data_IF_505080889312
#
_entry.id   IF_505080889312
#
_cell.length_a   1.000
_cell.length_b   1.000
_cell.length_c   1.000
_cell.angle_alpha   90.00
_cell.angle_beta   90.00
_cell.angle_gamma   90.00
#
_symmetry.space_group_name_H-M   'P 1'
#
loop_
_entity.id
_entity.type
_entity.pdbx_description
1 polymer ?
#
# COMPACT_ATOMS: atom_id res chain seq x y z
N UNK A 1 -4.91 -14.22 12.08
CA UNK A 1 -5.12 -15.10 12.33
C UNK A 1 -4.93 -15.66 13.68
N UNK A 2 -5.86 -16.12 14.80
CA UNK A 2 -4.82 -16.30 16.04
C UNK A 2 -3.90 -16.88 15.78
N UNK A 3 -2.64 -17.19 16.64
CA UNK A 3 -2.07 -18.27 16.65
C UNK A 3 -2.02 -19.72 17.01
N UNK A 4 -2.38 -20.40 16.22
CA UNK A 4 -2.62 -22.08 16.12
C UNK A 4 -4.31 -22.64 15.58
N UNK A 5 -4.88 -21.34 14.41
CA UNK A 5 -5.74 -22.51 13.81
C UNK A 5 -5.24 -22.84 12.57
N UNK A 6 -5.33 -23.69 11.53
CA UNK A 6 -5.41 -24.37 10.64
C UNK A 6 -5.89 -23.43 9.81
N UNK A 7 -5.49 -23.06 8.55
CA UNK A 7 -6.49 -22.38 7.82
C UNK A 7 -7.84 -23.21 7.14
N UNK A 8 -8.77 -22.51 6.81
CA UNK A 8 -9.41 -23.41 6.31
C UNK A 8 -9.15 -24.00 4.90
N UNK A 9 -10.44 -24.92 4.67
CA UNK A 9 -9.83 -25.25 2.86
C UNK A 9 -10.42 -24.82 1.95
N UNK A 10 -11.43 -23.15 1.99
CA UNK A 10 -11.39 -22.92 1.21
C UNK A 10 -10.37 -21.64 1.10
N UNK A 11 -10.16 -21.04 2.26
CA UNK A 11 -8.28 -20.32 1.71
C UNK A 11 -7.50 -21.38 1.23
N UNK A 12 -6.91 -21.90 1.43
CA UNK A 12 -6.31 -22.87 0.84
C UNK A 12 -6.09 -22.91 -0.46
N UNK A 13 -7.38 -23.65 -0.62
CA UNK A 13 -7.85 -23.61 -2.54
C UNK A 13 -7.61 -22.18 -3.17
N UNK A 14 -7.98 -21.10 -2.63
CA UNK A 14 -7.89 -19.87 -3.04
C UNK A 14 -6.39 -19.43 -3.21
N UNK A 15 -5.85 -19.43 -2.26
CA UNK A 15 -3.76 -19.31 -2.47
C UNK A 15 -3.95 -20.41 -3.57
N UNK A 16 -3.77 -21.52 -3.38
CA UNK A 16 -3.46 -22.45 -4.42
C UNK A 16 -4.15 -22.20 -5.86
N UNK A 17 -5.30 -21.78 -6.20
CA UNK A 17 -6.15 -21.26 -7.23
C UNK A 17 -5.29 -19.60 -8.18
N UNK A 18 -4.72 -18.63 -7.01
CA UNK A 18 -3.99 -17.83 -7.12
C UNK A 18 -2.64 -17.98 -7.43
N UNK A 19 -2.06 -18.80 -7.40
CA UNK A 19 -0.91 -19.55 -7.53
C UNK A 19 -0.52 -19.84 -8.52
N UNK A 20 -1.25 -20.55 -8.89
CA UNK A 20 -1.41 -21.10 -10.61
C UNK A 20 -1.70 -20.13 -11.60
N UNK A 21 -2.46 -18.90 -11.41
CA UNK A 21 -3.10 -17.99 -11.97
C UNK A 21 -2.76 -16.56 -11.69
N UNK A 22 -1.70 -15.72 -11.92
CA UNK A 22 -1.03 -14.26 -11.48
C UNK A 22 -1.81 -13.63 -12.24
N UNK A 23 -2.30 -13.49 -13.24
CA UNK A 23 -2.81 -12.75 -13.82
C UNK A 23 -4.37 -12.01 -13.14
N UNK A 24 -4.84 -12.86 -12.23
CA UNK A 24 -6.52 -12.68 -11.43
C UNK A 24 -6.03 -11.90 -10.30
N UNK A 25 -6.76 -10.88 -10.99
CA UNK A 25 -6.88 -9.25 -10.10
C UNK A 25 -7.69 -9.87 -8.57
N UNK A 26 -6.95 -9.99 -7.41
CA UNK A 26 -7.31 -10.60 -6.68
C UNK A 26 -8.50 -8.82 -5.38
N UNK A 27 -9.31 -9.17 -4.96
CA UNK A 27 -10.03 -8.07 -4.73
C UNK A 27 -10.83 -8.46 -3.06
N UNK A 28 -10.97 -7.73 -2.57
CA UNK A 28 -10.93 -8.10 -0.95
C UNK A 28 -10.70 -9.11 0.18
N UNK A 29 -9.40 -9.49 -0.38
CA UNK A 29 -8.83 -10.08 0.42
C UNK A 29 -7.69 -9.08 1.68
N UNK A 30 -7.44 -8.60 2.43
CA UNK A 30 -6.29 -7.91 3.02
C UNK A 30 -5.43 -8.93 4.15
N UNK A 31 -4.70 -8.94 3.59
CA UNK A 31 -3.49 -9.67 4.24
C UNK A 31 -2.90 -9.49 5.75
N UNK A 32 -2.21 -9.80 6.67
CA UNK A 32 -1.54 -9.36 7.88
C UNK A 32 -0.33 -8.84 7.23
N UNK A 33 0.32 -7.68 7.17
CA UNK A 33 1.27 -7.61 6.99
C UNK A 33 2.82 -7.89 7.68
N UNK A 34 2.66 -8.34 9.20
CA UNK A 34 3.64 -8.79 9.77
C UNK A 34 3.92 -10.11 10.06
N UNK A 35 2.50 -10.47 9.44
CA UNK A 35 2.45 -11.89 9.53
C UNK A 35 3.17 -12.23 7.82
N UNK A 36 2.76 -11.58 6.83
CA UNK A 36 3.51 -11.96 5.60
C UNK A 36 4.89 -11.77 5.26
N UNK A 37 5.15 -10.49 6.26
CA UNK A 37 7.22 -10.54 6.58
C UNK A 37 7.37 -11.69 6.91
N UNK A 38 7.19 -12.28 7.88
CA UNK A 38 7.69 -13.27 8.71
C UNK A 38 7.83 -13.89 7.67
N UNK A 39 6.87 -14.53 6.96
CA UNK A 39 6.97 -15.24 5.88
C UNK A 39 8.00 -15.14 4.87
N UNK A 40 7.88 -14.10 4.27
CA UNK A 40 9.21 -13.85 3.46
C UNK A 40 10.62 -13.77 4.33
N UNK A 41 10.52 -12.92 4.87
CA UNK A 41 11.91 -13.20 6.23
C UNK A 41 12.61 -14.72 5.72
N UNK A 42 11.75 -15.93 5.76
CA UNK A 42 12.41 -17.35 6.15
C UNK A 42 13.18 -17.31 4.52
N UNK A 43 12.59 -16.67 3.21
CA UNK A 43 12.88 -16.74 1.94
C UNK A 43 14.95 -16.02 1.52
N UNK A 44 14.53 -15.11 2.63
CA UNK A 44 15.83 -14.34 2.41
C UNK A 44 17.39 -14.88 2.95
N UNK A 45 18.43 -15.01 2.13
CA UNK A 45 19.23 -15.24 2.13
C UNK A 45 19.82 -14.96 3.59
N UNK A 46 20.41 -15.70 4.33
CA UNK A 46 21.37 -15.56 5.69
C UNK A 46 22.49 -14.53 5.59
N UNK A 47 23.08 -14.57 4.36
CA UNK A 47 24.33 -13.77 4.06
C UNK A 47 24.12 -12.03 4.31
N UNK A 48 22.84 -11.48 3.69
CA UNK A 48 21.98 -10.49 3.18
C UNK A 48 21.26 -10.23 4.50
N UNK A 49 21.67 -10.31 5.79
CA UNK A 49 20.83 -10.09 7.05
C UNK A 49 21.85 -8.46 7.38
N UNK A 50 22.55 -8.26 6.94
CA UNK A 50 23.65 -6.90 7.35
C UNK A 50 22.72 -5.06 6.88
N UNK A 51 23.43 -4.49 7.35
CA UNK A 51 22.73 -3.44 6.87
C UNK A 51 22.83 -2.80 5.91
N UNK A 52 24.35 -3.50 4.77
CA UNK A 52 24.61 -3.10 3.25
C UNK A 52 23.62 -3.55 2.60
N UNK A 53 21.97 -4.38 3.44
CA UNK A 53 20.95 -4.87 2.00
C UNK A 53 19.65 -4.36 2.69
N UNK A 54 19.00 -3.93 1.54
CA UNK A 54 17.72 -3.18 1.89
C UNK A 54 16.62 -4.92 0.94
N UNK A 55 15.79 -4.96 1.57
CA UNK A 55 15.05 -6.48 0.99
C UNK A 55 14.16 -5.41 0.51
N UNK A 56 13.40 -5.74 -0.73
CA UNK A 56 12.40 -5.03 -1.13
C UNK A 56 11.04 -5.53 -1.78
N UNK A 57 10.21 -6.04 -1.38
CA UNK A 57 9.15 -7.32 -1.78
C UNK A 57 7.95 -6.29 -2.41
N UNK A 58 7.99 -6.51 -3.50
CA UNK A 58 6.58 -5.83 -4.47
C UNK A 58 5.28 -7.06 -4.68
N UNK A 59 4.29 -6.63 -3.70
CA UNK A 59 3.12 -7.93 -3.86
C UNK A 59 1.75 -7.00 -4.39
N UNK A 60 1.26 -7.83 -5.28
CA UNK A 60 -0.03 -7.65 -5.32
C UNK A 60 -1.23 -8.08 -4.60
N UNK A 61 -0.67 -8.40 -3.42
CA UNK A 61 -2.04 -8.17 -2.50
C UNK A 61 -1.71 -6.88 -1.60
N UNK A 62 -3.20 -6.95 -1.27
CA UNK A 62 -3.49 -5.72 -0.43
C UNK A 62 -3.17 -6.26 0.97
N UNK A 63 -2.41 -5.16 1.56
CA UNK A 63 -2.13 -5.45 2.72
C UNK A 63 -2.35 -4.52 3.83
N UNK A 64 -2.48 -4.95 5.16
CA UNK A 64 -3.22 -4.23 6.42
C UNK A 64 -2.10 -4.41 7.60
N UNK A 65 -2.09 -3.43 8.46
CA UNK A 65 -1.87 -3.72 9.82
C UNK A 65 -2.92 -3.34 10.45
N UNK A 66 -3.09 -4.55 11.83
CA UNK A 66 -3.91 -4.16 13.04
C UNK A 66 -3.52 -2.56 13.79
N UNK A 67 -4.47 -2.02 14.31
CA UNK A 67 -4.52 -0.52 15.10
C UNK A 67 -5.47 -0.84 16.38
N UNK A 68 -4.42 -0.80 17.58
CA UNK A 68 -4.95 -0.87 18.45
C UNK A 68 -5.41 -0.10 19.43
N UNK A 69 -5.51 1.09 18.72
CA UNK A 69 -6.16 2.53 18.74
C UNK A 69 -7.84 2.15 18.54
N UNK A 70 -8.01 1.95 17.49
CA UNK A 70 -9.75 1.92 16.75
C UNK A 70 -10.03 0.55 16.63
N UNK A 71 -9.13 -0.46 16.84
CA UNK A 71 -9.04 -2.10 17.01
C UNK A 71 -9.76 -2.64 15.89
N UNK A 72 -9.03 -2.02 14.59
CA UNK A 72 -9.24 -2.54 13.25
C UNK A 72 -8.54 -3.23 12.36
N UNK A 73 -8.20 -3.55 11.45
CA UNK A 73 -7.53 -3.32 10.21
C UNK A 73 -7.51 -2.16 9.58
N UNK A 74 -6.33 -1.86 9.56
CA UNK A 74 -5.94 -0.68 8.33
C UNK A 74 -5.20 -1.08 6.85
N UNK A 75 -5.48 -0.78 5.89
CA UNK A 75 -5.02 -1.17 4.62
C UNK A 75 -3.73 -0.08 4.50
N UNK A 76 -2.43 -0.30 4.17
CA UNK A 76 -1.09 -0.23 4.26
C UNK A 76 -0.71 0.23 2.34
N UNK A 77 -0.26 0.62 1.77
CA UNK A 77 0.65 0.35 1.06
C UNK A 77 2.01 0.06 0.71
N UNK A 78 2.60 0.09 2.20
CA UNK A 78 3.79 -0.24 2.98
C UNK A 78 3.61 -0.62 3.95
N UNK A 79 4.68 -1.83 4.23
CA UNK A 79 5.18 -2.57 5.20
C UNK A 79 6.91 -2.01 5.11
N UNK A 80 7.22 -1.04 6.06
CA UNK A 80 9.25 -1.02 6.30
C UNK A 80 9.34 -1.91 7.48
N UNK A 81 10.29 -2.97 6.83
CA UNK A 81 10.78 -3.94 7.32
C UNK A 81 11.80 -4.28 6.93
N UNK A 82 12.33 -6.14 7.23
CA UNK A 82 13.07 -6.57 6.63
C UNK A 82 12.74 -8.31 6.78
N UNK A 83 11.81 -7.97 5.28
CA UNK A 83 12.01 -7.60 4.53
C UNK A 83 10.60 -6.21 4.50
N UNK A 84 10.86 -5.48 3.93
CA UNK A 84 9.88 -4.47 3.45
C UNK A 84 8.83 -5.30 2.32
N UNK A 85 7.94 -4.64 2.46
CA UNK A 85 6.52 -5.07 1.83
C UNK A 85 6.30 -3.82 1.51
N UNK A 86 5.62 -3.48 0.23
CA UNK A 86 5.08 -2.60 -0.89
C UNK A 86 4.00 -3.14 -1.68
N UNK A 87 2.57 -2.79 -1.58
CA UNK A 87 1.50 -3.48 -1.88
C UNK A 87 0.76 -3.12 -2.80
N UNK A 88 1.58 -2.84 -4.05
CA UNK A 88 0.76 -2.26 -5.50
C UNK A 88 -0.80 -2.07 -5.70
N UNK A 89 -1.38 -3.19 -5.08
CA UNK A 89 -2.78 -2.23 -4.57
C UNK A 89 -3.27 -1.87 -3.27
N UNK A 90 -2.16 -1.99 -2.73
CA UNK A 90 -2.63 -0.79 -1.27
C UNK A 90 -1.94 0.56 -2.01
N UNK A 91 -1.24 0.89 -2.91
CA UNK A 91 -1.31 2.66 -3.47
C UNK A 91 -2.44 2.90 -3.68
N UNK A 92 -3.75 1.85 -4.15
CA UNK A 92 -4.89 2.26 -5.25
C UNK A 92 -5.86 2.00 -3.40
N UNK A 93 -5.82 1.13 -2.67
CA UNK A 93 -6.96 0.90 -1.84
C UNK A 93 -6.41 1.55 -0.53
N UNK A 94 -5.27 1.95 -0.13
CA UNK A 94 -4.53 2.11 1.04
C UNK A 94 -5.13 3.45 1.62
N UNK A 95 -4.53 4.81 0.62
CA UNK A 95 -5.13 6.18 0.94
C UNK A 95 -6.67 6.74 0.63
N UNK A 96 -6.76 7.27 1.63
CA UNK A 96 -8.17 7.78 1.16
C UNK A 96 -8.68 8.69 0.19
N UNK A 97 -10.13 8.25 -0.47
CA UNK A 97 -10.85 9.14 -1.67
C UNK A 97 -11.08 10.19 -0.85
N UNK A 98 -11.81 11.27 -1.84
CA UNK A 98 -11.65 12.98 -1.17
C UNK A 98 -13.22 12.50 -0.78
N UNK A 99 -13.16 13.46 0.32
CA UNK A 99 -15.11 13.45 1.24
C UNK A 99 -15.89 13.68 0.67
N UNK A 100 -15.92 13.79 -0.71
CA UNK A 100 -17.41 13.49 -1.96
C UNK A 100 -17.59 12.30 -1.91
N UNK A 101 -16.14 11.53 -2.56
CA UNK A 101 -16.72 10.38 -2.72
C UNK A 101 -17.55 9.15 -1.39
N UNK A 102 -17.59 9.38 -0.71
CA UNK A 102 -18.01 8.93 0.54
C UNK A 102 -19.00 9.46 1.26
N UNK A 103 -19.38 10.83 0.72
CA UNK A 103 -20.85 11.56 1.21
C UNK A 103 -21.47 10.87 0.05
N UNK A 104 -21.22 10.90 -1.55
CA UNK A 104 -22.26 10.33 -2.16
C UNK A 104 -22.31 8.79 -2.11
N UNK A 105 -21.13 7.95 -1.95
CA UNK A 105 -21.65 6.63 -1.59
C UNK A 105 -22.64 6.20 -0.49
N UNK A 106 -22.93 6.64 0.72
CA UNK A 106 -23.71 6.87 1.70
C UNK A 106 -24.94 7.53 0.99
N UNK A 107 -24.82 8.68 0.26
CA UNK A 107 -26.16 8.95 -0.38
C UNK A 107 -27.04 8.03 -1.08
N UNK A 108 -25.94 7.64 -1.94
CA UNK A 108 -26.53 6.55 -2.87
C UNK A 108 -27.35 5.07 -1.60
N UNK A 109 -26.31 4.59 -0.81
CA UNK A 109 -27.01 3.73 -0.18
C UNK A 109 -28.33 3.92 0.66
N UNK A 110 -28.50 5.57 0.80
CA UNK A 110 -29.85 5.69 1.57
C UNK A 110 -31.30 5.63 0.76
N UNK A 111 -30.58 5.77 -0.73
CA UNK A 111 -31.43 5.71 -1.84
C UNK A 111 -31.52 4.10 -2.25
N UNK A 112 -30.93 3.15 -1.50
CA UNK A 112 -31.26 1.93 -1.74
C UNK A 112 -30.97 1.57 -3.27
N UNK A 113 -29.76 2.48 -4.05
CA UNK A 113 -29.18 2.27 -5.04
C UNK A 113 -28.38 1.07 -5.10
N UNK A 114 -28.68 0.31 -6.42
CA UNK A 114 -27.83 -1.18 -6.49
C UNK A 114 -26.04 -0.58 -6.58
N UNK A 115 -24.73 -1.39 -6.02
CA UNK A 115 -23.80 -1.65 -5.73
C UNK A 115 -22.87 -0.89 -6.89
N UNK A 116 -23.51 -1.25 -8.45
CA UNK A 116 -23.18 -0.63 -9.42
C UNK A 116 -22.91 0.68 -9.08
N UNK A 117 -24.06 1.52 -9.11
CA UNK A 117 -24.89 2.57 -8.82
C UNK A 117 -24.18 3.56 -7.92
N UNK A 118 -23.60 3.16 -6.99
CA UNK A 118 -23.26 3.74 -5.88
C UNK A 118 -22.01 3.86 -6.23
N UNK A 119 -21.47 2.92 -6.41
CA UNK A 119 -19.44 3.12 -7.23
C UNK A 119 -19.35 4.41 -8.10
N UNK A 120 -20.53 4.04 -9.26
CA UNK A 120 -20.63 5.34 -10.84
C UNK A 120 -20.57 6.41 -9.94
N UNK A 121 -21.64 6.55 -9.12
CA UNK A 121 -22.09 7.98 -8.26
C UNK A 121 -20.65 8.22 -7.31
N UNK A 122 -20.19 7.52 -6.45
CA UNK A 122 -19.42 7.90 -5.89
C UNK A 122 -17.84 8.16 -6.95
N UNK A 123 -17.55 7.67 -7.67
CA UNK A 123 -16.41 7.67 -8.89
C UNK A 123 -16.41 9.03 -8.96
N UNK A 124 -17.97 9.86 -9.07
CA UNK A 124 -17.80 10.96 -10.04
C UNK A 124 -17.20 12.32 -9.01
N UNK A 125 -17.29 11.92 -7.88
CA UNK A 125 -16.56 12.71 -7.00
C UNK A 125 -14.84 12.58 -6.52
N UNK A 126 -14.83 11.78 -7.36
CA UNK A 126 -13.50 10.91 -6.79
C UNK A 126 -12.42 11.93 -8.09
N UNK A 127 -11.95 13.14 -7.38
CA UNK A 127 -10.97 13.77 -8.45
C UNK A 127 -9.67 12.90 -8.07
N UNK A 128 -8.92 12.76 -9.30
CA UNK A 128 -7.68 12.34 -9.34
C UNK A 128 -7.09 11.33 -8.16
N UNK A 129 -7.45 9.89 -8.72
CA UNK A 129 -6.91 8.73 -8.03
C UNK A 129 -6.67 8.18 -8.79
N UNK A 130 -5.46 7.25 -8.09
CA UNK A 130 -4.62 5.96 -8.77
C UNK A 130 -5.73 5.29 -9.19
N UNK A 131 -5.90 4.19 -10.09
CA UNK A 131 -6.58 2.69 -10.48
C UNK A 131 -5.99 1.71 -10.63
N UNK A 132 -6.14 0.84 -10.78
CA UNK A 132 -5.29 -0.54 -10.64
C UNK A 132 -4.92 -0.80 -12.31
N UNK A 133 -3.88 -0.59 -12.48
CA UNK A 133 -2.84 -0.66 -14.34
C UNK A 133 -2.52 0.64 -14.52
N UNK A 134 -3.00 1.65 -14.19
CA UNK A 134 -2.68 3.33 -13.66
C UNK A 134 -1.36 3.36 -14.40
N UNK A 135 -1.13 4.33 -15.48
CA UNK A 135 0.29 4.41 -15.92
C UNK A 135 0.75 4.97 -14.70
N UNK A 136 0.52 5.69 -13.80
CA UNK A 136 1.63 6.74 -12.69
C UNK A 136 1.62 5.38 -11.73
N UNK A 137 1.39 4.16 -11.33
CA UNK A 137 1.62 3.35 -10.32
C UNK A 137 2.93 3.34 -10.21
N UNK A 138 3.75 2.97 -11.36
CA UNK A 138 5.24 3.06 -11.89
C UNK A 138 5.98 4.07 -11.08
N UNK A 139 5.19 5.20 -11.15
CA UNK A 139 6.28 6.26 -10.63
C UNK A 139 5.59 6.45 -9.05
N UNK A 140 4.56 6.13 -8.39
CA UNK A 140 4.09 5.49 -7.19
C UNK A 140 5.12 4.33 -6.53
N UNK A 141 5.31 3.30 -7.09
CA UNK A 141 5.90 2.26 -7.30
C UNK A 141 7.51 2.84 -6.72
N UNK A 142 8.23 3.31 -7.15
CA UNK A 142 10.07 3.92 -7.36
C UNK A 142 9.71 4.79 -5.68
N UNK A 143 8.73 5.49 -5.48
CA UNK A 143 9.14 6.43 -3.97
C UNK A 143 8.56 5.34 -2.97
N UNK A 144 7.93 4.16 -2.82
CA UNK A 144 7.55 3.59 -2.03
C UNK A 144 9.33 2.60 -2.07
N UNK A 145 9.68 2.54 -3.14
CA UNK A 145 10.91 1.62 -3.07
C UNK A 145 12.37 1.97 -2.54
N UNK A 146 11.93 3.63 -2.41
CA UNK A 146 12.93 4.88 -1.74
C UNK A 146 12.79 4.85 -0.47
N UNK A 147 11.44 4.19 0.14
CA UNK A 147 11.07 4.45 1.43
C UNK A 147 11.76 3.41 2.46
N UNK A 148 11.99 2.27 1.94
CA UNK A 148 12.65 1.34 2.87
C UNK A 148 14.37 1.79 2.89
N UNK A 149 15.15 2.05 1.98
CA UNK A 149 16.44 2.63 1.81
C UNK A 149 16.54 3.95 2.45
N UNK A 150 15.53 4.77 2.46
CA UNK A 150 15.75 6.01 3.65
C UNK A 150 15.39 5.41 5.12
N UNK A 151 14.12 4.50 4.97
CA UNK A 151 14.13 4.49 6.63
C UNK A 151 15.52 3.39 7.55
N UNK A 152 16.11 2.30 6.32
CA UNK A 152 17.41 1.97 6.75
C UNK A 152 18.83 3.27 7.06
N UNK A 153 18.61 4.04 6.26
CA UNK A 153 19.95 4.79 6.47
C UNK A 153 19.53 5.83 7.49
N UNK A 154 18.25 6.09 7.72
CA UNK A 154 17.94 7.42 8.97
C UNK A 154 17.02 6.99 10.06
N UNK A 155 16.46 5.50 10.04
CA UNK A 155 15.52 5.68 11.04
C UNK A 155 14.04 5.87 11.02
N UNK A 156 14.03 7.68 10.04
CA UNK A 156 13.06 7.57 9.80
C UNK A 156 11.94 6.92 8.97
N UNK A 157 10.17 7.01 9.61
CA UNK A 157 9.68 6.34 8.75
C UNK A 157 9.05 7.25 7.70
N UNK A 158 8.95 8.23 7.67
CA UNK A 158 8.07 8.90 6.57
C UNK A 158 8.85 10.16 6.66
N UNK A 159 8.60 11.14 5.86
CA UNK A 159 8.92 12.32 5.74
C UNK A 159 7.22 13.43 5.90
N UNK A 160 7.38 14.76 6.20
CA UNK A 160 6.46 15.33 6.63
C UNK A 160 6.22 16.45 5.51
N UNK A 161 7.53 16.98 4.43
CA UNK A 161 7.11 17.50 3.15
C UNK A 161 6.09 16.74 2.16
N UNK A 162 5.15 17.76 1.91
CA UNK A 162 4.24 16.75 0.92
C UNK A 162 4.45 16.80 -0.44
N UNK A 163 6.24 17.61 -0.77
CA UNK A 163 6.04 17.34 -2.30
C UNK A 163 6.84 16.64 -2.11
N UNK A 164 8.01 16.19 -1.27
CA UNK A 164 8.75 14.82 -1.21
C UNK A 164 8.01 13.47 -1.56
N UNK A 165 8.91 12.60 -2.19
CA UNK A 165 8.41 10.85 -2.70
C UNK A 165 8.32 10.08 -1.06
N UNK A 166 9.04 10.92 -0.19
CA UNK A 166 8.85 9.84 0.72
C UNK A 166 7.60 10.48 1.81
N UNK A 167 6.99 11.27 1.44
CA UNK A 167 5.88 12.02 2.47
C UNK A 167 4.92 10.68 2.91
N UNK A 168 4.43 10.78 4.03
CA UNK A 168 3.48 10.01 4.75
C UNK A 168 2.43 10.35 4.17
N UNK A 169 1.80 10.36 2.95
CA UNK A 169 0.52 10.40 2.51
C UNK A 169 -0.99 9.74 2.51
N UNK A 170 -1.81 10.48 3.54
CA UNK A 170 -3.10 9.23 4.07
C UNK A 170 -3.89 9.73 2.58
N UNK A 171 -3.93 10.50 1.93
CA UNK A 171 -5.06 10.59 0.88
C UNK A 171 -4.63 10.41 -0.74
N UNK A 172 -5.36 9.71 -1.52
CA UNK A 172 -5.00 9.88 -2.99
C UNK A 172 -4.25 10.80 -4.26
N UNK A 173 -5.14 12.63 -3.12
CA UNK A 173 -4.81 13.70 -3.97
C UNK A 173 -2.91 13.86 -3.44
N UNK A 174 -2.73 13.74 -2.01
CA UNK A 174 -1.29 14.11 -1.69
C UNK A 174 -0.59 12.72 -1.90
N UNK A 175 -1.06 11.71 -1.89
CA UNK A 175 0.07 10.48 -2.58
C UNK A 175 0.43 10.91 -4.32
N UNK A 176 -0.88 11.36 -5.12
CA UNK A 176 -0.34 11.73 -6.44
C UNK A 176 0.75 12.89 -5.96
N UNK A 177 0.29 13.95 -5.28
CA UNK A 177 0.93 15.68 -5.38
C UNK A 177 2.86 14.91 -5.16
N UNK A 178 2.96 14.19 -3.99
CA UNK A 178 4.24 13.71 -3.45
C UNK A 178 5.22 12.87 -4.60
N UNK A 179 4.44 12.15 -5.29
CA UNK A 179 4.67 11.09 -6.17
C UNK A 179 5.40 11.22 -8.01
N UNK A 180 4.17 12.35 -8.28
CA UNK A 180 3.99 12.70 -9.61
C UNK A 180 3.88 14.19 -9.73
N UNK A 181 4.04 15.27 -8.98
CA UNK A 181 3.61 16.55 -9.23
C UNK A 181 5.21 16.98 -9.60
N UNK A 182 5.16 18.46 -10.02
CA UNK A 182 6.11 18.87 -10.60
C UNK A 182 7.40 19.56 -9.95
N UNK A 183 7.23 19.11 -8.66
CA UNK A 183 8.72 19.17 -7.98
C UNK A 183 9.80 18.92 -7.98
N UNK A 184 10.71 18.60 -7.28
CA UNK A 184 11.95 17.92 -6.93
C UNK A 184 11.04 16.67 -5.70
N UNK A 185 12.11 15.37 -6.82
CA UNK A 185 11.91 14.17 -6.26
C UNK A 185 11.75 14.14 -5.04
N UNK A 186 13.01 14.53 -3.73
CA UNK A 186 13.01 14.75 -3.06
C UNK A 186 13.11 15.99 -1.95
N UNK A 187 12.66 16.20 -1.00
CA UNK A 187 12.93 17.55 -0.09
C UNK A 187 14.75 17.77 -0.22
N UNK A 188 14.96 18.57 0.69
CA UNK A 188 16.46 19.73 0.65
C UNK A 188 17.08 18.29 1.88
N UNK A 189 16.57 17.99 2.49
CA UNK A 189 17.33 17.32 3.61
C UNK A 189 17.61 15.40 2.85
N UNK A 190 16.60 15.17 2.55
CA UNK A 190 16.57 13.86 1.98
C UNK A 190 17.39 14.14 0.87
N UNK A 191 17.81 14.75 -0.14
CA UNK A 191 18.48 15.10 -1.06
C UNK A 191 19.77 14.67 -0.71
N UNK A 192 20.23 15.57 0.36
CA UNK A 192 21.64 15.29 0.89
C UNK A 192 21.85 13.55 1.23
N UNK A 193 20.97 13.16 1.43
CA UNK A 193 20.84 11.62 2.16
C UNK A 193 21.00 10.90 0.83
N UNK A 194 19.96 10.83 -0.40
CA UNK A 194 19.77 10.27 -1.46
C UNK A 194 20.39 10.07 -2.45
N UNK A 195 20.77 11.53 -2.89
CA UNK A 195 21.13 11.85 -4.02
C UNK A 195 22.90 12.38 -3.91
N UNK A 196 23.33 11.65 -3.54
CA UNK A 196 25.14 11.90 -3.32
C UNK A 196 25.51 11.07 -4.75
#
# INVERSE_FOLDING_TARGET
>A
MPVGQSPLPGEVDYERRRLADTNKTVFGILYDAYLLSAIYRRLLDGGETGMGYVHVVFTNQLIGTWDEGDRRYHARSVLLGSPSIVSLSGMVEAPARATGYYLARRSAEAMGLAEEKKMELARSFDDDCLEHDDERMTEVAKGYAMQPVAYRLTGEVFCEDPDCRLFNAHWQRELLRAQTGEGEDFCSMHREILCQ
#
